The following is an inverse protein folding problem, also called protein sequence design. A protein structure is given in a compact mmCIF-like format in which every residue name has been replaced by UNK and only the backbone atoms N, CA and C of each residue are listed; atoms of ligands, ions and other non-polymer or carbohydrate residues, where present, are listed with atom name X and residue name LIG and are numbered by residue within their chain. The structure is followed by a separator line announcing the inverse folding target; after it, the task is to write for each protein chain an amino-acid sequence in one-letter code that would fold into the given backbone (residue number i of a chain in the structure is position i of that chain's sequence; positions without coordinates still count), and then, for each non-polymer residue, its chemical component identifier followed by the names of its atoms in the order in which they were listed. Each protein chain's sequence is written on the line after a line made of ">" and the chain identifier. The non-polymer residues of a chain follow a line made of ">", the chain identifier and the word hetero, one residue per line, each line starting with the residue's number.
data_IF_274108460484
#
_entry.id   IF_274108460484
#
_cell.length_a   1.000
_cell.length_b   1.000
_cell.length_c   1.000
_cell.angle_alpha   90.00
_cell.angle_beta   90.00
_cell.angle_gamma   90.00
#
_symmetry.space_group_name_H-M   'P 1'
#
loop_
_entity.id
_entity.type
_entity.pdbx_description
1 polymer ?
#
# COMPACT_ATOMS: atom_id res chain seq x y z
N UNK A 1 12.29 -9.90 1.88
CA UNK A 1 10.78 -9.34 2.99
C UNK A 1 10.00 -8.78 2.36
N UNK A 2 9.36 -7.68 1.82
CA UNK A 2 8.08 -7.39 1.60
C UNK A 2 7.77 -7.39 0.38
N UNK A 3 8.99 -7.58 -0.97
CA UNK A 3 8.73 -8.77 -2.29
C UNK A 3 8.32 -9.64 -2.14
N UNK A 4 8.83 -10.90 -1.20
CA UNK A 4 8.72 -12.02 -1.15
C UNK A 4 7.17 -12.06 -0.66
N UNK A 5 6.76 -11.17 0.39
CA UNK A 5 5.83 -11.50 1.35
C UNK A 5 4.40 -11.53 0.38
N UNK A 6 4.51 -10.35 -0.77
CA UNK A 6 3.83 -9.74 -1.59
C UNK A 6 3.30 -10.90 -2.90
N UNK A 7 4.76 -11.45 -2.96
CA UNK A 7 4.83 -12.33 -4.64
C UNK A 7 3.42 -12.94 -5.51
N UNK A 8 2.88 -13.47 -4.25
CA UNK A 8 1.82 -14.14 -5.03
C UNK A 8 0.22 -13.86 -4.14
N UNK A 9 0.24 -12.15 -3.91
CA UNK A 9 -0.77 -11.90 -3.62
C UNK A 9 -1.34 -10.78 -4.34
N UNK A 10 -0.50 -9.85 -5.11
CA UNK A 10 -0.69 -8.76 -5.58
C UNK A 10 0.57 -8.61 -7.12
N UNK A 11 0.22 -7.81 -7.85
CA UNK A 11 1.00 -7.64 -8.95
C UNK A 11 2.24 -6.22 -8.10
N UNK A 12 3.16 -6.89 -8.09
CA UNK A 12 4.96 -5.99 -7.52
C UNK A 12 5.59 -5.28 -8.22
N UNK A 13 5.45 -3.69 -8.55
CA UNK A 13 6.00 -3.38 -9.66
C UNK A 13 6.57 -2.04 -8.73
N UNK A 14 8.29 -2.70 -8.99
CA UNK A 14 9.38 -1.32 -8.31
C UNK A 14 9.59 -0.09 -9.28
N UNK A 15 9.69 0.63 -8.66
CA UNK A 15 9.98 1.82 -9.40
C UNK A 15 11.03 3.10 -9.03
N UNK A 16 12.07 3.84 -9.56
CA UNK A 16 13.13 4.71 -9.05
C UNK A 16 12.75 5.67 -7.99
N UNK A 17 11.11 6.30 -8.92
CA UNK A 17 10.53 7.58 -7.88
C UNK A 17 9.25 7.30 -7.83
N UNK A 18 8.50 7.34 -6.79
CA UNK A 18 7.13 7.56 -6.18
C UNK A 18 6.97 9.19 -5.52
N UNK A 19 8.08 9.86 -5.43
CA UNK A 19 8.21 11.50 -5.28
C UNK A 19 8.28 11.75 -3.60
N UNK A 20 7.39 11.00 -2.65
CA UNK A 20 7.58 11.74 -1.44
C UNK A 20 8.94 10.89 -0.39
N UNK A 21 10.07 11.93 -1.22
CA UNK A 21 11.53 11.23 -0.49
C UNK A 21 11.72 11.09 0.79
N UNK A 22 10.97 12.04 1.85
CA UNK A 22 10.36 12.38 3.62
C UNK A 22 10.31 11.13 4.04
N UNK A 23 8.88 10.14 3.38
CA UNK A 23 8.74 9.21 4.04
C UNK A 23 9.55 7.82 3.71
N UNK A 24 10.11 7.93 2.90
CA UNK A 24 11.03 6.67 2.72
C UNK A 24 10.40 5.21 2.75
N UNK A 25 10.90 4.42 1.97
CA UNK A 25 10.14 2.97 1.16
C UNK A 25 8.77 3.39 1.29
N UNK A 26 8.79 3.99 0.04
CA UNK A 26 7.70 4.58 -0.09
C UNK A 26 6.30 3.25 -1.30
N UNK A 27 5.17 3.19 -0.91
CA UNK A 27 4.56 2.16 -1.48
C UNK A 27 3.07 2.86 -2.05
N UNK A 28 2.74 2.92 -3.19
CA UNK A 28 1.47 2.62 -3.58
C UNK A 28 0.60 1.41 -3.63
N UNK A 29 -0.51 1.14 -2.65
CA UNK A 29 -1.72 0.05 -3.08
C UNK A 29 -2.92 0.71 -3.74
N UNK A 30 -2.81 -0.03 -5.23
CA UNK A 30 -3.83 0.56 -6.15
C UNK A 30 -5.20 -0.71 -5.52
N UNK A 31 -6.77 0.22 -5.61
CA UNK A 31 -7.60 -1.07 -6.02
C UNK A 31 -7.57 -1.92 -6.50
N UNK A 32 -7.95 -2.99 -6.69
CA UNK A 32 -8.17 -4.00 -8.01
C UNK A 32 -9.84 -3.81 -8.44
N UNK A 33 -10.13 -4.32 -9.74
CA UNK A 33 -11.23 -3.70 -9.75
C UNK A 33 -12.62 -4.28 -9.51
N UNK A 34 -12.90 -5.07 -8.69
CA UNK A 34 -13.51 -5.20 -7.52
C UNK A 34 -13.54 -4.23 -5.72
N UNK A 35 -11.90 -3.53 -6.18
CA UNK A 35 -11.90 -2.39 -5.13
C UNK A 35 -12.78 -1.43 -5.70
N UNK A 36 -12.19 -0.82 -7.13
CA UNK A 36 -12.97 0.11 -7.77
C UNK A 36 -14.27 0.43 -7.66
N UNK A 37 -15.03 -0.99 -8.01
CA UNK A 37 -16.40 -0.83 -7.80
C UNK A 37 -17.07 -0.41 -6.24
N UNK A 38 -16.29 -0.52 -5.47
CA UNK A 38 -16.36 -0.13 -4.29
C UNK A 38 -16.59 1.15 -3.68
N UNK A 39 -15.97 2.05 -4.52
CA UNK A 39 -15.42 3.05 -4.24
C UNK A 39 -13.53 3.09 -3.70
N UNK A 40 -13.37 2.40 -4.02
CA UNK A 40 -11.85 1.86 -3.30
C UNK A 40 -10.83 3.54 -4.00
N UNK A 41 -10.26 3.67 -3.26
CA UNK A 41 -8.88 4.33 -3.61
C UNK A 41 -7.35 3.69 -3.02
N UNK A 42 -7.17 4.61 -4.04
CA UNK A 42 -5.06 4.64 -3.78
C UNK A 42 -4.39 4.34 -2.19
N UNK A 43 -4.07 3.82 -1.54
CA UNK A 43 -3.67 3.89 -0.60
C UNK A 43 -1.86 3.95 -0.25
N UNK A 44 -1.70 5.15 0.44
CA UNK A 44 0.09 5.26 0.55
C UNK A 44 0.39 5.29 1.97
N UNK A 45 1.27 4.35 1.65
CA UNK A 45 2.25 4.18 2.86
C UNK A 45 3.53 4.33 3.10
N UNK A 46 4.55 4.43 3.47
CA UNK A 46 5.66 5.16 4.11
C UNK A 46 6.11 4.29 5.01
N UNK A 47 7.63 4.79 5.10
CA UNK A 47 8.39 4.09 6.57
C UNK A 47 7.93 2.35 6.67
N UNK A 48 8.01 1.46 5.66
CA UNK A 48 7.83 0.37 5.58
C UNK A 48 9.61 -0.81 5.56
N UNK A 49 10.05 -0.42 6.76
CA UNK A 49 11.14 -1.56 7.15
C UNK A 49 11.31 -2.83 7.23
N UNK A 50 9.94 -2.81 8.55
CA UNK A 50 9.82 -4.40 9.13
C UNK A 50 9.16 -5.30 8.22
N UNK A 51 9.40 -6.52 8.55
CA UNK A 51 8.64 -8.13 8.29
C UNK A 51 7.38 -7.85 9.09
N UNK A 52 7.18 -7.62 10.19
CA UNK A 52 5.79 -7.14 10.69
C UNK A 52 4.74 -5.76 9.78
N UNK A 53 5.18 -5.57 9.04
CA UNK A 53 4.51 -4.39 8.18
C UNK A 53 4.38 -5.04 7.42
N UNK A 54 5.11 -5.32 6.63
CA UNK A 54 4.99 -6.10 5.16
C UNK A 54 4.01 -7.52 5.25
N UNK A 55 4.08 -8.40 6.04
CA UNK A 55 3.32 -9.35 6.58
C UNK A 55 1.62 -8.69 6.96
N UNK A 56 1.23 -7.51 7.45
CA UNK A 56 0.12 -6.90 7.87
C UNK A 56 -0.30 -6.32 6.44
N UNK A 57 1.20 -6.00 5.10
CA UNK A 57 -0.07 -5.31 4.13
C UNK A 57 -0.40 -6.68 3.14
N UNK A 58 1.05 -7.65 3.08
CA UNK A 58 0.52 -9.02 2.83
C UNK A 58 -1.32 -9.74 3.32
N UNK A 59 -1.28 -9.82 4.27
CA UNK A 59 -2.44 -10.21 4.89
C UNK A 59 -3.57 -8.89 3.99
N UNK A 60 -3.90 -7.88 4.48
CA UNK A 60 -4.88 -6.52 4.08
C UNK A 60 -4.99 -6.92 2.43
N UNK A 61 -3.87 -7.28 1.72
CA UNK A 61 -3.98 -7.74 -0.06
C UNK A 61 -4.48 -9.48 0.10
N UNK A 62 -4.46 -10.00 0.89
CA UNK A 62 -5.12 -11.57 0.98
C UNK A 62 -6.76 -11.14 1.11
N UNK A 63 -6.90 -10.53 1.74
CA UNK A 63 -8.54 -9.69 2.26
C UNK A 63 -8.82 -9.10 1.30
N UNK A 64 -7.83 -8.29 0.09
CA UNK A 64 -8.74 -7.59 -1.45
C UNK A 64 -8.37 -6.56 -1.36
N UNK A 65 -7.66 -6.01 0.43
CA UNK A 65 -6.85 -4.98 -0.13
C UNK A 65 -7.92 -3.23 -0.60
N UNK A 66 -7.25 -2.33 -1.11
CA UNK A 66 -8.06 -0.41 -0.92
C UNK A 66 -9.77 -0.96 -1.25
N UNK A 67 -10.60 -0.62 -0.89
CA UNK A 67 -12.25 -0.87 -1.01
C UNK A 67 -12.99 -1.97 -1.08
N UNK A 68 -12.06 -3.48 -0.72
CA UNK A 68 -13.19 -4.24 -0.08
C UNK A 68 -12.54 -5.14 1.10
N UNK A 69 -11.83 -4.42 1.92
CA UNK A 69 -11.13 -4.60 3.37
C UNK A 69 -10.79 -4.15 3.73
N UNK A 70 -11.31 -3.25 5.35
CA UNK A 70 -11.32 -2.65 6.19
C UNK A 70 -9.14 -2.48 6.37
N UNK A 71 -9.28 -1.02 6.26
CA UNK A 71 -7.67 -1.07 6.52
C UNK A 71 -7.25 -1.12 8.11
N UNK A 72 -6.24 -2.39 8.04
CA UNK A 72 -5.73 -2.17 9.29
C UNK A 72 -4.80 -1.51 10.31
N UNK A 73 -5.66 -1.79 11.53
CA UNK A 73 -5.48 -0.86 12.16
C UNK A 73 -3.45 -0.45 12.80
N UNK A 74 -2.74 -1.85 12.88
CA UNK A 74 -1.36 -2.07 12.82
C UNK A 74 -0.73 -1.18 11.36
N UNK A 75 -1.30 -0.88 10.27
CA UNK A 75 -0.86 -0.10 9.32
C UNK A 75 -0.88 1.64 9.49
N UNK A 76 -2.08 1.73 10.31
CA UNK A 76 -2.68 3.19 9.81
C UNK A 76 -1.22 4.32 10.28
N UNK A 77 -0.15 3.82 10.62
CA UNK A 77 1.00 4.73 11.57
C UNK A 77 1.91 5.14 10.25
N UNK A 78 1.54 4.43 9.23
CA UNK A 78 2.26 4.17 7.58
C UNK A 78 1.44 4.58 6.58
N UNK A 79 0.73 5.25 6.61
CA UNK A 79 -0.37 5.73 5.87
C UNK A 79 -0.21 7.10 5.81
N UNK A 80 -0.08 7.75 4.62
CA UNK A 80 -0.25 8.98 4.68
C UNK A 80 -1.00 9.66 3.23
N UNK A 81 -1.49 11.02 3.01
CA UNK A 81 -1.93 11.33 2.36
C UNK A 81 -1.14 11.98 1.23
N UNK A 82 -0.50 11.39 -0.14
CA UNK A 82 0.07 12.82 -0.87
C UNK A 82 -0.53 13.50 -1.40
N UNK A 83 0.21 15.17 -0.55
CA UNK A 83 -0.53 16.28 -1.29
C UNK A 83 -0.09 16.06 -2.99
N UNK A 84 -1.15 16.37 -3.52
CA UNK A 84 -0.47 16.27 -5.47
C UNK A 84 0.11 18.16 -5.18
N UNK A 85 1.16 18.15 -5.95
CA UNK A 85 2.05 19.44 -5.89
C UNK A 85 1.24 20.00 -7.31
N UNK A 86 0.28 20.81 -6.79
CA UNK A 86 -0.45 21.97 -7.72
C UNK A 86 0.71 22.15 -8.78
N UNK A 87 0.60 21.54 -10.09
CA UNK A 87 1.38 22.06 -11.79
C UNK A 87 1.39 23.81 -11.23
#
# INVERSE_FOLDING_TARGET
>A
MLHEQVRDVADLRVTDCLGPCERSNVLVVTPSQGGHRQGGRSTWLGYVFTEEAGSAIADWLRDGGPGLADFPRSLRRYRFTRLRKRR
#
